data_IF_596512591993
#
_entry.id   IF_596512591993
#
_cell.length_a   1.000
_cell.length_b   1.000
_cell.length_c   1.000
_cell.angle_alpha   90.00
_cell.angle_beta   90.00
_cell.angle_gamma   90.00
#
_symmetry.space_group_name_H-M   'P 1'
#
loop_
_entity.id
_entity.type
_entity.pdbx_description
1 polymer ?
#
# COMPACT_ATOMS: atom_id res chain seq x y z
N UNK A 1 40.80 -4.88 -14.35
CA UNK A 1 39.53 -5.79 -14.24
C UNK A 1 38.58 -5.45 -13.79
N UNK A 2 37.36 -5.25 -14.65
CA UNK A 2 35.91 -4.76 -14.39
C UNK A 2 35.05 -5.30 -14.83
N UNK A 3 34.82 -6.20 -13.87
CA UNK A 3 34.04 -7.21 -14.23
C UNK A 3 32.72 -6.45 -12.49
N UNK A 4 32.11 -5.26 -12.65
CA UNK A 4 31.22 -4.67 -11.90
C UNK A 4 30.15 -5.59 -12.01
N UNK A 5 29.71 -6.91 -11.74
CA UNK A 5 28.65 -7.10 -12.21
C UNK A 5 27.08 -6.11 -11.58
N UNK A 6 26.58 -5.52 -12.75
CA UNK A 6 25.49 -4.34 -12.95
C UNK A 6 24.26 -5.52 -12.40
N UNK A 7 24.24 -5.83 -11.36
CA UNK A 7 22.99 -6.43 -10.94
C UNK A 7 21.34 -5.15 -11.70
N UNK A 8 20.59 -6.01 -11.36
CA UNK A 8 19.31 -5.36 -11.23
C UNK A 8 19.11 -4.95 -10.05
N UNK A 9 17.92 -4.38 -9.75
CA UNK A 9 17.65 -3.58 -8.27
C UNK A 9 16.64 -5.18 -7.69
N UNK A 10 15.77 -6.03 -8.73
CA UNK A 10 15.43 -7.20 -8.17
C UNK A 10 16.39 -7.97 -7.71
N UNK A 11 17.59 -9.07 -8.95
CA UNK A 11 18.27 -9.48 -8.59
C UNK A 11 19.85 -9.21 -6.75
N UNK A 12 19.80 -7.90 -7.03
CA UNK A 12 20.21 -6.98 -5.58
C UNK A 12 19.28 -8.05 -4.58
N UNK A 13 18.10 -7.49 -4.69
CA UNK A 13 17.19 -7.91 -3.85
C UNK A 13 17.03 -9.70 -3.34
N UNK A 14 16.97 -10.28 -4.37
CA UNK A 14 17.22 -11.69 -4.23
C UNK A 14 18.60 -12.07 -3.34
N UNK A 15 19.73 -11.17 -3.69
CA UNK A 15 21.07 -11.37 -3.14
C UNK A 15 20.91 -11.53 -1.32
N UNK A 16 19.99 -10.02 -1.26
CA UNK A 16 19.52 -9.74 0.21
C UNK A 16 19.24 -10.48 0.91
N UNK A 17 17.57 -11.10 0.68
CA UNK A 17 17.38 -12.17 1.10
C UNK A 17 17.56 -13.55 1.26
N UNK A 18 19.20 -13.96 0.99
CA UNK A 18 20.00 -14.43 1.20
C UNK A 18 20.96 -14.78 2.71
N UNK A 19 21.03 -12.88 3.17
CA UNK A 19 21.26 -12.19 4.24
C UNK A 19 19.92 -12.21 5.54
N UNK A 20 20.53 -13.14 6.43
CA UNK A 20 20.10 -12.92 8.10
C UNK A 20 19.05 -11.85 7.92
N UNK A 21 20.28 -10.74 8.16
CA UNK A 21 20.54 -9.23 8.68
C UNK A 21 18.75 -8.41 8.05
N UNK A 22 18.92 -8.78 6.45
CA UNK A 22 17.79 -8.30 5.65
C UNK A 22 17.11 -8.70 6.35
N UNK A 23 16.49 -10.10 6.16
CA UNK A 23 15.41 -11.01 6.59
C UNK A 23 14.56 -10.34 7.74
N UNK A 24 15.57 -10.34 8.98
CA UNK A 24 15.38 -9.44 10.23
C UNK A 24 14.90 -8.11 10.02
N UNK A 25 15.53 -7.25 9.25
CA UNK A 25 14.97 -5.52 9.33
C UNK A 25 13.41 -5.96 8.47
N UNK A 26 12.98 -7.13 7.25
CA UNK A 26 11.96 -6.85 7.20
C UNK A 26 10.64 -7.34 7.91
N UNK A 27 11.17 -8.45 9.11
CA UNK A 27 10.72 -9.17 10.08
C UNK A 27 9.60 -7.93 11.22
N UNK A 28 10.81 -6.55 10.97
CA UNK A 28 10.41 -5.63 12.04
C UNK A 28 9.54 -4.83 11.33
N UNK A 29 8.90 -5.16 10.01
CA UNK A 29 8.16 -3.84 9.68
C UNK A 29 7.30 -3.60 10.03
N UNK A 30 5.97 -2.46 10.26
CA UNK A 30 5.07 -2.31 10.93
C UNK A 30 3.66 -1.80 9.86
N UNK A 31 4.38 -1.15 8.87
CA UNK A 31 3.36 -1.06 7.62
C UNK A 31 4.11 -0.95 6.96
N UNK A 32 3.29 -1.48 5.38
CA UNK A 32 4.00 -1.49 3.81
C UNK A 32 3.11 -0.94 3.01
N UNK A 33 3.41 -0.07 2.99
CA UNK A 33 2.52 0.27 1.79
C UNK A 33 2.98 -0.02 -0.03
N UNK A 34 1.94 -0.12 -0.75
CA UNK A 34 2.34 -1.16 -2.00
C UNK A 34 1.75 0.05 -3.03
N UNK A 35 2.33 0.45 -4.12
CA UNK A 35 1.69 1.38 -4.80
C UNK A 35 1.96 2.82 -4.61
N UNK A 36 1.47 3.92 -5.55
CA UNK A 36 1.69 5.16 -5.28
C UNK A 36 0.38 5.91 -4.04
N UNK A 37 -0.79 5.43 -4.08
CA UNK A 37 -1.75 5.83 -3.50
C UNK A 37 -1.17 5.81 -1.78
N UNK A 38 -0.55 4.58 -1.48
CA UNK A 38 -0.22 3.87 -0.35
C UNK A 38 1.32 4.23 0.33
N UNK A 39 1.81 5.28 -0.84
CA UNK A 39 3.28 5.29 -0.46
C UNK A 39 2.78 7.22 0.03
N UNK A 40 1.84 7.72 -0.27
CA UNK A 40 1.03 9.51 0.03
C UNK A 40 0.85 8.84 1.59
N UNK A 41 0.26 8.28 1.96
CA UNK A 41 -0.70 7.57 3.40
C UNK A 41 0.68 7.41 4.17
N UNK A 42 1.67 6.61 3.66
CA UNK A 42 2.84 6.11 4.66
C UNK A 42 3.95 7.51 4.52
N UNK A 43 3.98 8.39 3.76
CA UNK A 43 5.06 9.35 3.99
C UNK A 43 4.44 10.34 5.07
N UNK A 44 3.19 10.61 4.99
CA UNK A 44 2.27 11.00 6.24
C UNK A 44 2.69 10.73 7.67
N UNK A 45 2.04 9.10 7.54
CA UNK A 45 2.10 9.03 8.54
C UNK A 45 3.49 8.67 9.18
N UNK A 46 4.75 8.38 8.52
CA UNK A 46 6.16 8.55 8.71
C UNK A 46 6.39 10.01 9.35
N UNK A 47 5.46 11.19 8.75
CA UNK A 47 6.26 12.18 9.25
C UNK A 47 5.27 13.06 10.82
N UNK A 48 4.18 11.61 10.70
CA UNK A 48 3.61 12.24 12.29
C UNK A 48 4.23 11.28 13.47
N UNK A 49 4.48 9.92 12.48
CA UNK A 49 5.43 8.94 13.88
C UNK A 49 6.53 8.39 13.23
N UNK A 50 7.76 9.29 13.66
CA UNK A 50 9.14 8.93 13.00
C UNK A 50 9.47 7.53 13.33
N UNK A 51 9.24 6.98 14.66
CA UNK A 51 9.84 5.67 14.88
C UNK A 51 9.02 4.73 14.10
N UNK A 52 7.88 5.02 13.37
CA UNK A 52 7.40 3.76 12.75
C UNK A 52 8.07 3.12 11.93
N UNK A 53 8.47 1.49 12.06
CA UNK A 53 9.37 0.81 11.04
C UNK A 53 8.55 0.50 9.60
N UNK A 54 8.71 1.19 8.41
CA UNK A 54 7.91 1.45 7.09
C UNK A 54 8.80 0.90 6.08
N UNK A 55 7.76 -0.08 5.34
CA UNK A 55 8.26 -0.91 3.74
C UNK A 55 7.83 -0.28 2.94
N UNK A 56 8.20 -0.41 1.56
CA UNK A 56 7.53 0.52 0.26
C UNK A 56 7.84 -0.53 -0.96
N UNK A 57 6.68 -1.01 -1.22
CA UNK A 57 6.77 -1.62 -2.59
C UNK A 57 6.96 -0.68 -3.79
N UNK A 58 7.66 -0.95 -4.51
CA UNK A 58 7.66 -0.33 -5.89
C UNK A 58 7.87 -0.48 -7.25
N UNK A 59 7.59 0.25 -8.54
CA UNK A 59 8.28 -0.38 -9.79
C UNK A 59 9.76 0.10 -9.55
N UNK A 60 10.19 1.32 -9.03
CA UNK A 60 10.97 1.84 -9.21
C UNK A 60 11.81 2.76 -7.68
N UNK A 61 13.23 2.61 -7.56
CA UNK A 61 13.67 3.74 -6.71
C UNK A 61 12.96 5.13 -7.01
N UNK A 62 12.38 5.08 -6.16
CA UNK A 62 11.73 6.65 -6.78
C UNK A 62 12.72 7.35 -5.69
N UNK A 63 13.92 8.01 -6.68
CA UNK A 63 14.93 8.84 -5.72
C UNK A 63 14.81 9.68 -4.39
N UNK A 64 14.03 11.25 -5.04
CA UNK A 64 14.21 11.80 -4.04
C UNK A 64 12.20 11.74 -3.57
N UNK A 65 12.21 11.29 -2.24
CA UNK A 65 10.62 12.01 -2.00
C UNK A 65 11.04 12.70 -0.34
N UNK A 66 10.46 13.97 -0.83
CA UNK A 66 9.99 14.95 0.37
C UNK A 66 8.85 14.62 1.38
N UNK A 67 8.92 14.63 3.16
CA UNK A 67 7.54 14.88 3.49
C UNK A 67 7.24 15.81 3.30
N UNK A 68 6.40 16.31 4.31
CA UNK A 68 5.56 17.61 4.58
C UNK A 68 6.28 18.60 4.82
N UNK A 69 7.42 18.43 5.65
CA UNK A 69 8.28 19.91 5.82
C UNK A 69 9.56 19.48 4.91
N UNK A 70 9.51 19.03 3.77
CA UNK A 70 10.16 19.71 2.36
C UNK A 70 11.58 18.07 2.76
N UNK A 71 11.26 17.47 3.82
CA UNK A 71 12.80 16.66 4.45
C UNK A 71 12.98 15.69 3.32
N UNK A 72 13.63 14.79 3.09
CA UNK A 72 13.98 13.54 2.46
C UNK A 72 14.03 12.39 3.35
N UNK A 73 12.69 11.81 2.85
CA UNK A 73 11.88 10.54 3.68
C UNK A 73 12.48 9.03 3.08
N UNK A 74 13.61 9.17 1.77
CA UNK A 74 13.79 7.67 1.41
C UNK A 74 14.76 7.40 2.04
N UNK A 75 15.56 7.50 3.15
CA UNK A 75 16.34 7.10 4.35
C UNK A 75 15.48 6.32 5.25
N UNK A 76 14.12 6.47 5.46
CA UNK A 76 13.07 6.01 6.09
C UNK A 76 12.40 4.76 5.67
N UNK A 77 12.44 4.83 4.35
CA UNK A 77 11.84 3.17 4.18
C UNK A 77 12.70 2.22 3.59
N UNK A 78 12.39 0.76 3.83
CA UNK A 78 12.66 -0.21 3.32
C UNK A 78 12.47 -0.28 1.71
N UNK A 79 12.92 -0.10 0.87
CA UNK A 79 12.95 -0.28 -0.24
C UNK A 79 12.52 -1.82 -0.61
N UNK A 80 11.71 -1.78 -1.98
CA UNK A 80 11.27 -3.79 -2.17
C UNK A 80 10.99 -3.51 -3.27
N UNK A 81 11.99 -3.70 -4.45
CA UNK A 81 11.88 -3.54 -5.58
C UNK A 81 11.59 -4.81 -6.18
N UNK A 82 10.28 -5.41 -6.52
CA UNK A 82 9.51 -6.93 -6.51
C UNK A 82 9.21 -6.87 -7.75
N UNK A 83 9.49 -5.89 -9.03
CA UNK A 83 9.54 -6.03 -10.35
C UNK A 83 11.12 -6.19 -10.68
N UNK A 84 10.83 -6.92 -12.48
CA UNK A 84 11.92 -7.38 -12.62
C UNK A 84 12.15 -6.64 -14.13
N UNK A 85 10.99 -6.18 -14.78
CA UNK A 85 10.84 -5.88 -15.86
C UNK A 85 10.26 -4.28 -15.90
N UNK A 86 10.06 -3.41 -16.21
CA UNK A 86 9.41 -2.23 -16.31
C UNK A 86 9.86 -1.68 -17.56
N UNK A 87 8.40 -1.67 -18.56
CA UNK A 87 8.71 -0.92 -19.86
C UNK A 87 8.27 0.13 -19.82
N UNK A 88 9.48 1.63 -20.51
CA UNK A 88 8.49 2.75 -19.85
C UNK A 88 7.98 3.26 -21.42
N UNK A 89 6.51 2.88 -21.68
CA UNK A 89 6.09 3.20 -22.94
C UNK A 89 6.12 5.13 -23.55
N UNK A 90 5.82 5.98 -22.50
CA UNK A 90 5.97 7.39 -22.52
C UNK A 90 6.01 8.33 -21.53
N UNK A 91 6.14 9.63 -21.25
CA UNK A 91 6.03 10.69 -20.11
C UNK A 91 4.76 10.26 -18.71
N UNK A 92 5.32 9.28 -18.16
CA UNK A 92 4.45 9.09 -17.14
C UNK A 92 3.83 7.84 -17.53
N UNK A 93 4.11 7.22 -18.11
CA UNK A 93 2.85 5.93 -18.68
C UNK A 93 4.26 4.33 -18.69
N UNK A 94 3.93 3.30 -17.59
CA UNK A 94 4.66 2.30 -17.84
C UNK A 94 4.17 0.78 -18.31
N UNK A 95 4.72 0.43 -18.30
CA UNK A 95 4.04 -1.39 -18.70
C UNK A 95 5.22 -2.62 -17.71
N UNK A 96 4.48 -3.03 -16.79
CA UNK A 96 4.99 -3.71 -16.01
C UNK A 96 4.88 -5.20 -16.71
N UNK A 97 6.06 -5.75 -17.45
CA UNK A 97 6.42 -6.85 -17.99
C UNK A 97 5.90 -8.13 -17.40
N UNK A 98 6.57 -8.00 -15.87
CA UNK A 98 6.78 -9.58 -15.39
C UNK A 98 6.84 -9.19 -13.84
N UNK A 99 6.65 -9.88 -13.11
CA UNK A 99 6.79 -9.92 -11.55
C UNK A 99 7.29 -10.89 -11.52
N UNK A 100 8.75 -11.10 -10.48
CA UNK A 100 8.82 -12.61 -10.28
C UNK A 100 8.37 -12.81 -8.94
N UNK A 101 7.42 -13.78 -8.88
CA UNK A 101 6.37 -14.37 -8.08
C UNK A 101 7.24 -15.12 -6.71
N UNK A 102 8.42 -15.81 -7.33
CA UNK A 102 9.19 -16.30 -6.10
C UNK A 102 9.88 -15.70 -5.05
N UNK A 103 10.12 -14.36 -5.70
CA UNK A 103 10.91 -13.15 -4.77
C UNK A 103 9.86 -12.11 -3.98
N UNK A 104 8.20 -12.21 -4.64
CA UNK A 104 7.31 -11.72 -3.84
C UNK A 104 7.12 -12.39 -2.86
N UNK A 105 6.98 -14.19 -2.57
CA UNK A 105 6.76 -14.86 -2.34
C UNK A 105 7.62 -15.00 -0.43
N UNK A 106 9.08 -15.40 -1.28
CA UNK A 106 10.20 -14.94 0.05
C UNK A 106 9.92 -13.76 0.61
N UNK A 107 9.84 -12.29 0.20
CA UNK A 107 9.87 -11.02 0.83
C UNK A 107 8.82 -11.55 1.94
N UNK A 108 7.16 -11.56 1.31
CA UNK A 108 5.99 -11.93 2.28
C UNK A 108 6.27 -12.76 3.14
N UNK A 109 6.90 -13.61 3.13
CA UNK A 109 7.13 -14.57 4.30
C UNK A 109 8.37 -14.19 5.15
N UNK A 110 9.24 -13.17 5.43
CA UNK A 110 9.95 -12.49 5.89
C UNK A 110 9.17 -11.59 6.89
N UNK A 111 8.46 -11.07 6.31
CA UNK A 111 7.26 -9.68 7.07
C UNK A 111 7.01 -10.75 8.65
N UNK A 112 6.55 -9.96 9.50
CA UNK A 112 5.87 -10.14 10.99
C UNK A 112 4.46 -10.69 10.34
N UNK A 113 3.03 -11.25 11.33
CA UNK A 113 2.22 -11.45 10.55
C UNK A 113 1.21 -9.97 11.21
N UNK A 114 1.35 -9.66 11.69
CA UNK A 114 1.10 -8.40 12.23
C UNK A 114 1.42 -7.07 11.37
N UNK A 115 2.32 -6.97 10.53
CA UNK A 115 2.56 -5.93 9.49
C UNK A 115 1.42 -5.62 9.05
N UNK A 116 0.79 -4.25 8.82
CA UNK A 116 -0.41 -3.67 8.33
C UNK A 116 0.52 -3.56 6.75
N UNK A 117 -0.42 -4.10 5.60
CA UNK A 117 0.06 -3.97 4.20
C UNK A 117 -1.25 -2.78 3.78
N UNK A 118 -0.74 -1.69 3.46
CA UNK A 118 -1.75 -0.67 2.61
C UNK A 118 -1.09 -0.61 1.16
N UNK A 119 -2.73 -0.24 0.27
CA UNK A 119 -2.72 -0.43 -1.04
C UNK A 119 -4.31 -0.10 -1.48
N UNK A 120 -4.18 0.57 -2.81
CA UNK A 120 -5.53 0.60 -3.36
C UNK A 120 -5.27 -0.43 -4.04
N UNK A 121 -6.68 -0.94 -4.58
CA UNK A 121 -7.26 -2.31 -5.57
C UNK A 121 -7.21 -1.81 -7.15
N UNK A 122 -6.73 -0.68 -7.38
CA UNK A 122 -6.79 -0.64 -8.98
C UNK A 122 -4.90 -0.58 -8.84
N UNK A 123 -4.19 -0.81 -7.96
CA UNK A 123 -2.65 -1.33 -8.44
C UNK A 123 -2.65 -2.55 -8.43
N UNK A 124 -1.90 -2.36 -9.62
CA UNK A 124 -1.49 -3.75 -10.33
C UNK A 124 -0.74 -4.82 -10.02
N UNK A 125 0.45 -4.36 -8.93
CA UNK A 125 1.36 -4.93 -7.97
C UNK A 125 0.11 -5.80 -6.82
N UNK A 126 -0.20 -5.08 -6.40
CA UNK A 126 -1.03 -5.00 -5.35
C UNK A 126 -2.15 -6.19 -5.55
N UNK A 127 -2.76 -6.52 -6.34
CA UNK A 127 -3.64 -7.09 -7.19
C UNK A 127 -2.78 -8.68 -7.64
N UNK A 128 -1.42 -8.50 -8.27
CA UNK A 128 -1.02 -10.05 -8.36
C UNK A 128 -0.30 -10.37 -7.10
N UNK A 129 -0.35 -9.58 -6.07
CA UNK A 129 0.28 -9.97 -4.86
C UNK A 129 -0.82 -10.53 -3.57
N UNK A 130 -2.47 -9.97 -4.40
CA UNK A 130 -3.23 -10.66 -3.54
C UNK A 130 -3.51 -11.94 -3.84
N UNK A 131 -2.98 -12.62 -4.80
CA UNK A 131 -3.14 -14.18 -5.12
C UNK A 131 -2.39 -15.07 -4.80
N UNK A 132 -0.99 -14.67 -4.05
CA UNK A 132 -0.44 -15.06 -2.62
C UNK A 132 -0.86 -15.87 -1.19
N UNK A 133 -0.95 -16.84 -0.95
CA UNK A 133 -1.65 -17.49 0.06
C UNK A 133 -0.94 -16.89 1.60
N UNK A 134 0.51 -16.54 1.19
CA UNK A 134 0.55 -15.56 2.42
C UNK A 134 0.12 -14.13 3.05
N UNK A 135 -0.12 -13.47 1.73
CA UNK A 135 -0.60 -12.07 1.88
C UNK A 135 -2.20 -12.23 2.83
N UNK A 136 -3.02 -13.27 2.62
CA UNK A 136 -4.03 -13.63 3.15
C UNK A 136 -4.06 -13.58 4.72
N UNK A 137 -3.14 -14.06 5.19
CA UNK A 137 -2.57 -14.39 6.42
C UNK A 137 -2.43 -12.72 6.99
N UNK A 138 -1.76 -11.44 6.32
CA UNK A 138 -1.47 -10.17 7.13
C UNK A 138 -2.47 -9.71 7.32
N UNK A 139 -2.31 -8.49 8.11
CA UNK A 139 -3.45 -7.16 8.11
C UNK A 139 -3.49 -6.40 7.18
N UNK A 140 -4.83 -6.23 6.23
CA UNK A 140 -4.55 -5.51 4.94
C UNK A 140 -5.51 -4.68 5.49
N UNK A 141 -5.32 -3.02 4.79
CA UNK A 141 -5.86 -1.94 4.90
C UNK A 141 -6.06 -1.67 3.27
N UNK A 142 -7.15 -1.40 2.51
CA UNK A 142 -7.01 -1.85 1.19
C UNK A 142 -8.03 -0.28 1.03
N UNK A 143 -7.98 0.12 -0.44
CA UNK A 143 -8.99 0.74 -0.92
C UNK A 143 -9.54 0.67 -1.92
N UNK A 144 -10.80 0.14 -2.05
CA UNK A 144 -11.43 0.17 -3.32
C UNK A 144 -11.45 1.57 -3.94
N UNK A 145 -11.50 2.00 -5.06
CA UNK A 145 -11.87 2.91 -6.43
C UNK A 145 -12.92 3.19 -6.64
N UNK A 146 -13.15 4.35 -6.78
CA UNK A 146 -14.93 5.38 -7.15
C UNK A 146 -14.64 5.00 -8.94
N UNK A 147 -13.57 5.38 -9.52
CA UNK A 147 -14.03 5.92 -11.01
C UNK A 147 -12.74 4.70 -12.08
N UNK A 148 -12.31 4.03 -11.44
CA UNK A 148 -11.18 3.51 -11.80
C UNK A 148 -11.66 1.62 -12.01
N UNK A 149 -12.40 1.67 -11.86
CA UNK A 149 -12.67 0.07 -12.26
C UNK A 149 -13.29 -0.01 -13.14
N UNK A 150 -12.32 -0.42 -14.34
CA UNK A 150 -12.96 -0.92 -15.79
C UNK A 150 -13.43 -2.20 -15.35
N UNK A 151 -14.11 -2.81 -16.53
CA UNK A 151 -15.15 -3.24 -16.34
C UNK A 151 -14.18 -4.83 -16.18
N UNK A 152 -13.02 -4.73 -16.53
CA UNK A 152 -11.89 -6.19 -16.34
C UNK A 152 -11.39 -5.85 -15.03
N UNK A 153 -10.96 -4.78 -14.35
CA UNK A 153 -10.88 -4.70 -12.88
C UNK A 153 -11.88 -4.93 -12.12
N UNK A 154 -13.10 -4.38 -12.32
CA UNK A 154 -14.42 -4.48 -11.78
C UNK A 154 -14.36 -6.25 -11.04
N UNK A 155 -14.36 -7.32 -12.07
CA UNK A 155 -14.08 -8.79 -11.78
C UNK A 155 -13.30 -9.13 -10.84
N UNK A 156 -12.12 -8.42 -11.23
CA UNK A 156 -10.67 -9.08 -10.18
C UNK A 156 -10.97 -8.15 -8.36
N UNK A 157 -11.25 -7.44 -8.75
CA UNK A 157 -11.52 -6.68 -7.32
C UNK A 157 -12.95 -7.65 -6.72
N UNK A 158 -14.00 -7.22 -7.32
CA UNK A 158 -14.82 -7.91 -6.93
C UNK A 158 -14.47 -9.64 -6.62
N UNK A 159 -13.43 -10.32 -7.23
CA UNK A 159 -13.29 -11.84 -6.98
C UNK A 159 -12.32 -11.61 -5.56
N UNK A 160 -11.69 -10.23 -5.02
CA UNK A 160 -10.80 -10.12 -4.00
C UNK A 160 -11.66 -9.93 -3.14
N UNK A 161 -12.67 -9.36 -3.06
CA UNK A 161 -13.80 -9.33 -2.50
C UNK A 161 -15.64 -10.02 -2.20
N UNK A 162 -15.00 -11.01 -2.67
CA UNK A 162 -16.15 -12.01 -3.11
C UNK A 162 -17.01 -12.84 -2.36
N UNK A 163 -17.21 -12.38 -0.16
CA UNK A 163 -17.57 -12.41 0.61
C UNK A 163 -17.99 -11.54 1.20
N UNK A 164 -19.25 -11.76 1.07
CA UNK A 164 -20.37 -11.03 2.28
C UNK A 164 -19.75 -10.97 4.09
N UNK A 165 -18.81 -11.66 4.05
CA UNK A 165 -17.69 -11.84 5.49
C UNK A 165 -15.90 -11.88 4.82
N UNK A 166 -15.90 -10.44 4.53
CA UNK A 166 -14.39 -10.64 4.15
C UNK A 166 -13.58 -10.43 5.72
N UNK A 167 -12.98 -11.27 5.65
CA UNK A 167 -11.98 -11.18 7.24
C UNK A 167 -11.43 -10.26 8.29
N UNK A 168 -11.24 -10.61 9.41
CA UNK A 168 -11.17 -9.83 10.27
C UNK A 168 -9.95 -8.84 9.73
N UNK A 169 -8.95 -9.59 9.21
CA UNK A 169 -7.79 -8.89 9.38
C UNK A 169 -7.41 -8.02 7.83
N UNK A 170 -8.70 -7.84 7.48
CA UNK A 170 -8.67 -7.24 5.93
C UNK A 170 -9.76 -6.91 5.90
N UNK A 171 -9.35 -5.05 6.19
CA UNK A 171 -10.84 -3.90 5.76
C UNK A 171 -10.34 -3.17 4.57
N UNK A 172 -11.25 -2.88 4.21
CA UNK A 172 -11.50 -2.33 2.75
C UNK A 172 -12.47 -1.36 2.92
N UNK A 173 -11.54 0.18 2.79
CA UNK A 173 -12.49 1.33 2.47
C UNK A 173 -12.96 1.79 1.26
N UNK A 174 -14.30 1.45 1.27
CA UNK A 174 -15.33 1.48 -0.06
C UNK A 174 -15.65 3.16 -0.74
N UNK A 175 -14.83 3.47 -1.76
CA UNK A 175 -15.36 4.96 -1.90
C UNK A 175 -16.50 5.02 -2.74
N UNK A 176 -16.58 4.16 -3.38
CA UNK A 176 -18.40 4.12 -3.62
C UNK A 176 -19.13 4.59 -2.76
N UNK A 177 -19.03 3.35 -2.08
CA UNK A 177 -19.80 3.56 -0.47
C UNK A 177 -20.25 4.87 0.16
N UNK A 178 -18.86 5.30 0.17
CA UNK A 178 -19.17 6.78 1.00
C UNK A 178 -19.46 7.92 0.21
N UNK A 179 -19.34 7.98 -1.65
CA UNK A 179 -20.31 8.88 -2.17
C UNK A 179 -21.35 8.40 -1.76
N UNK A 180 -22.13 7.46 -1.75
CA UNK A 180 -23.93 7.18 -1.29
C UNK A 180 -24.10 7.81 -0.28
N UNK A 181 -23.05 7.45 1.03
CA UNK A 181 -23.37 8.26 2.24
C UNK A 181 -23.76 9.57 1.74
N UNK A 182 -22.48 10.56 1.47
CA UNK A 182 -22.63 11.85 1.08
C UNK A 182 -23.94 12.22 0.53
N UNK A 183 -24.16 11.23 -0.64
CA UNK A 183 -25.63 12.06 -1.68
C UNK A 183 -26.91 11.18 -0.69
N UNK A 184 -26.59 10.58 0.63
CA UNK A 184 -28.15 10.29 1.19
C UNK A 184 -28.35 11.70 2.48
N UNK A 185 -27.31 12.29 3.00
CA UNK A 185 -26.84 13.42 3.54
C UNK A 185 -27.29 14.43 2.92
N UNK A 186 -27.42 14.75 1.83
CA UNK A 186 -27.79 15.90 0.93
C UNK A 186 -26.73 16.59 0.52
N UNK A 187 -25.55 16.08 0.89
CA UNK A 187 -24.26 16.52 0.40
C UNK A 187 -23.92 16.38 -0.81
N UNK A 188 -23.49 17.09 -1.71
CA UNK A 188 -22.74 16.84 -3.03
C UNK A 188 -21.56 17.33 -2.59
N UNK A 189 -20.90 16.21 -2.28
CA UNK A 189 -19.17 16.39 -2.43
C UNK A 189 -18.36 16.12 -3.52
N UNK A 190 -17.77 17.05 -3.80
CA UNK A 190 -16.34 16.97 -5.00
C UNK A 190 -15.41 15.76 -4.81
N UNK A 191 -14.42 15.44 -5.88
CA UNK A 191 -13.99 14.51 -5.90
C UNK A 191 -12.67 14.52 -4.76
N UNK A 192 -12.55 15.99 -4.64
CA UNK A 192 -10.94 15.94 -3.26
C UNK A 192 -11.46 15.84 -2.03
N UNK A 193 -13.07 16.30 -1.61
CA UNK A 193 -13.68 16.51 -0.74
C UNK A 193 -14.05 14.34 -0.22
N UNK A 194 -14.41 13.70 -1.18
CA UNK A 194 -14.06 12.13 -1.25
C UNK A 194 -12.70 11.36 -0.59
N UNK A 195 -11.88 12.03 -1.72
CA UNK A 195 -10.53 11.92 -1.57
C UNK A 195 -9.86 12.03 0.22
N UNK A 196 -9.81 13.36 0.62
CA UNK A 196 -9.83 14.24 2.12
C UNK A 196 -10.69 13.11 3.15
N UNK A 197 -11.84 12.61 2.64
CA UNK A 197 -12.67 11.75 3.80
C UNK A 197 -11.87 10.66 3.70
N UNK A 198 -11.80 9.83 2.78
CA UNK A 198 -10.72 8.20 2.28
C UNK A 198 -9.54 8.56 3.19
N UNK A 199 -8.74 9.84 2.90
CA UNK A 199 -7.51 9.96 3.52
C UNK A 199 -7.88 9.93 5.25
N UNK A 200 -9.00 10.59 6.54
CA UNK A 200 -9.46 10.44 7.24
C UNK A 200 -9.30 8.56 8.01
N UNK A 201 -9.89 8.07 6.66
CA UNK A 201 -10.53 6.75 7.43
C UNK A 201 -9.24 5.63 6.94
N UNK A 202 -8.33 6.14 6.08
CA UNK A 202 -6.70 5.39 6.01
C UNK A 202 -5.95 5.60 7.78
N UNK A 203 -6.05 7.02 8.53
CA UNK A 203 -5.51 7.34 9.03
C UNK A 203 -6.10 6.42 10.35
N UNK A 204 -6.95 6.66 10.38
CA UNK A 204 -7.97 6.16 11.66
C UNK A 204 -8.12 4.46 11.86
N UNK A 205 -7.89 3.86 11.10
CA UNK A 205 -8.08 2.45 10.87
C UNK A 205 -6.66 2.15 11.19
N UNK A 206 -5.26 3.04 10.88
CA UNK A 206 -4.14 2.80 10.81
C UNK A 206 -3.63 2.75 12.20
N UNK A 207 -4.29 4.28 12.84
CA UNK A 207 -3.82 4.17 14.02
C UNK A 207 -4.58 3.01 15.37
N UNK A 208 -5.81 3.01 14.89
CA UNK A 208 -6.47 1.51 15.33
C UNK A 208 -5.53 0.29 15.08
N UNK A 209 -5.12 -0.61 14.27
CA UNK A 209 -4.53 -1.16 14.12
C UNK A 209 -3.22 -1.47 14.42
N UNK A 210 -2.32 -0.18 14.44
CA UNK A 210 -1.35 -0.31 15.36
C UNK A 210 -0.89 0.28 17.01
N UNK A 211 -2.56 0.45 17.45
CA UNK A 211 -2.07 1.24 18.81
C UNK A 211 -1.61 2.15 18.90
N UNK A 212 -1.55 3.23 17.70
CA UNK A 212 -1.25 4.65 18.15
C UNK A 212 -1.74 5.56 18.98
N UNK A 213 -0.87 6.16 19.39
CA UNK A 213 -1.35 7.35 19.96
C UNK A 213 -2.46 8.42 19.25
N UNK A 214 -3.24 8.81 20.00
CA UNK A 214 -4.42 9.93 18.83
C UNK A 214 -3.33 11.54 17.92
N UNK A 215 -3.82 11.58 17.08
CA UNK A 215 -2.74 12.80 16.59
C UNK A 215 -3.79 13.83 15.78
N UNK A 216 -3.52 15.38 16.82
CA UNK A 216 -4.55 16.05 15.71
C UNK A 216 -3.67 16.21 14.80
N UNK A 217 -2.69 16.02 14.00
CA UNK A 217 -2.05 16.39 12.78
C UNK A 217 -3.27 15.46 11.47
N UNK A 218 -4.05 14.64 11.64
CA UNK A 218 -5.31 13.95 11.14
C UNK A 218 -6.83 14.36 11.42
N UNK A 219 -7.26 15.05 10.30
CA UNK A 219 -8.70 15.01 10.66
C UNK A 219 -9.51 13.43 10.59
N UNK A 220 -10.45 13.84 11.89
CA UNK A 220 -11.25 12.69 12.38
C UNK A 220 -12.50 12.69 11.04
N UNK A 221 -12.69 11.80 10.47
CA UNK A 221 -13.40 11.34 9.57
C UNK A 221 -14.97 11.59 9.70
N UNK A 222 -15.81 12.24 9.04
CA UNK A 222 -17.02 12.82 9.09
C UNK A 222 -17.95 11.69 8.85
N UNK A 223 -17.67 10.58 8.38
CA UNK A 223 -18.67 9.39 8.29
C UNK A 223 -17.84 8.47 9.26
N UNK A 224 -19.23 7.91 9.88
CA UNK A 224 -18.62 6.12 10.55
C UNK A 224 -17.66 5.66 10.02
N UNK A 225 -16.86 5.15 10.74
CA UNK A 225 -15.63 3.94 9.95
C UNK A 225 -16.36 3.18 9.71
N UNK A 226 -17.41 2.51 10.34
CA UNK A 226 -18.40 1.14 9.69
C UNK A 226 -18.82 1.75 8.79
N UNK A 227 -19.34 2.87 8.27
CA UNK A 227 -20.28 3.10 6.83
C UNK A 227 -19.66 2.82 5.71
N UNK A 228 -18.23 2.98 6.27
CA UNK A 228 -17.41 2.87 4.68
C UNK A 228 -16.63 1.95 4.54
N UNK A 229 -16.92 0.79 5.30
CA UNK A 229 -16.18 -0.38 5.11
C UNK A 229 -17.21 -1.31 4.25
N UNK A 230 -16.25 -2.45 3.59
CA UNK A 230 -16.41 -3.38 2.51
C UNK A 230 -17.62 -3.09 1.89
#
# INVERSE_FOLDING_TARGET
>A
MENLFNFTSAQLLKEWLQATYYQEILARLEVIAVGLEGLEVLINLKGVYPQLEVGYIHYENLGYLPDWNGNKVSQNFTYLPLITDVQIIGSGSYRVGSVDTSLVYNVLECFSKDVVIIGSMCDAILMKMLEFYVFSQKRLLLRRPLYFETSSLRDSINKYLRFSNVPLNIKVIDTNRMNRYFRQLGEIRLMIGIHEEMMAHWYAHLIQLLDLPASEYFDEPRLRLEACLY
#
